data_IF_263819093433
#
_entry.id   IF_263819093433
#
_cell.length_a   1.000
_cell.length_b   1.000
_cell.length_c   1.000
_cell.angle_alpha   90.00
_cell.angle_beta   90.00
_cell.angle_gamma   90.00
#
_symmetry.space_group_name_H-M   'P 1'
#
loop_
_entity.id
_entity.type
_entity.pdbx_description
1 polymer ?
#
# COMPACT_ATOMS: atom_id res chain seq x y z
N UNK A 1 -18.33 -5.66 -6.41
CA UNK A 1 -16.91 -5.52 -6.59
C UNK A 1 -15.80 -4.67 -6.14
N UNK A 2 -16.22 -3.45 -5.77
CA UNK A 2 -16.10 -2.01 -5.51
C UNK A 2 -15.50 -1.90 -4.09
N UNK A 3 -17.01 -2.73 -3.34
CA UNK A 3 -16.54 -2.95 -1.97
C UNK A 3 -15.54 -3.39 -1.16
N UNK A 4 -15.64 -4.46 -1.81
CA UNK A 4 -14.28 -5.72 -1.73
C UNK A 4 -12.92 -5.05 -2.03
N UNK A 5 -12.18 -4.08 -3.16
CA UNK A 5 -11.53 -3.55 -3.57
C UNK A 5 -10.93 -2.51 -2.31
N UNK A 6 -12.01 -1.59 -2.11
CA UNK A 6 -12.30 -0.91 -0.64
C UNK A 6 -11.61 -1.24 0.23
N UNK A 7 -11.93 -2.21 0.35
CA UNK A 7 -11.27 -3.23 1.99
C UNK A 7 -9.93 -3.70 1.70
N UNK A 8 -10.05 -4.05 0.68
CA UNK A 8 -8.72 -4.57 0.29
C UNK A 8 -7.66 -3.18 0.58
N UNK A 9 -7.72 -2.67 -0.31
CA UNK A 9 -6.94 -1.46 0.21
C UNK A 9 -7.02 -0.70 1.68
N UNK A 10 -7.86 -0.52 2.12
CA UNK A 10 -7.84 -0.06 3.42
C UNK A 10 -7.44 -1.08 4.63
N UNK A 11 -7.57 -2.35 4.44
CA UNK A 11 -6.47 -3.78 5.25
C UNK A 11 -5.13 -3.19 4.67
N UNK A 12 -4.53 -3.83 3.71
CA UNK A 12 -3.33 -3.32 2.97
C UNK A 12 -2.87 -1.98 3.21
N UNK A 13 -2.99 -0.97 3.41
CA UNK A 13 -2.79 0.09 3.66
C UNK A 13 -2.41 0.05 5.25
N UNK A 14 -3.48 -0.01 6.16
CA UNK A 14 -3.56 -0.27 7.30
C UNK A 14 -2.08 -1.00 7.96
N UNK A 15 -2.00 -2.35 7.08
CA UNK A 15 -0.66 -2.99 7.33
C UNK A 15 0.39 -2.28 7.48
N UNK A 16 0.60 -1.23 6.26
CA UNK A 16 2.21 -0.45 6.66
C UNK A 16 2.26 0.18 7.62
N UNK A 17 1.37 0.12 8.47
CA UNK A 17 1.71 0.76 9.58
C UNK A 17 2.18 -0.06 10.48
N UNK A 18 2.03 -1.21 10.68
CA UNK A 18 3.23 -1.91 11.04
C UNK A 18 4.57 -1.70 10.79
N UNK A 19 4.73 -1.67 9.42
CA UNK A 19 5.91 -1.57 8.99
C UNK A 19 6.89 -0.23 9.16
N UNK A 20 5.71 1.03 9.69
CA UNK A 20 5.91 2.06 10.12
C UNK A 20 6.74 2.01 11.25
N UNK A 21 6.05 1.34 12.29
CA UNK A 21 6.34 1.06 13.48
C UNK A 21 7.56 0.49 13.95
N UNK A 22 7.99 -0.82 12.87
CA UNK A 22 9.05 -1.79 13.37
C UNK A 22 10.40 -1.33 12.17
N UNK A 23 9.99 -0.27 11.72
CA UNK A 23 11.17 0.55 11.27
C UNK A 23 11.86 1.21 12.31
N UNK A 24 11.18 1.51 13.28
CA UNK A 24 11.69 2.45 14.60
C UNK A 24 12.34 1.71 15.70
N UNK A 25 12.04 0.05 15.21
CA UNK A 25 12.78 -0.64 16.51
C UNK A 25 14.52 -0.93 15.80
N UNK A 26 14.09 -1.27 14.44
CA UNK A 26 14.95 -2.54 13.42
C UNK A 26 16.11 -1.52 12.78
N UNK A 27 15.81 0.01 12.37
CA UNK A 27 16.71 1.02 12.15
C UNK A 27 17.16 1.96 12.70
N UNK A 28 16.80 1.81 14.04
CA UNK A 28 17.28 2.82 15.33
C UNK A 28 18.70 3.49 15.43
N UNK A 29 19.59 2.68 14.34
CA UNK A 29 21.05 2.65 14.93
C UNK A 29 21.50 3.50 13.27
N UNK A 30 20.50 3.39 12.40
CA UNK A 30 20.66 3.70 11.10
C UNK A 30 19.49 5.14 10.95
N UNK A 31 20.06 6.54 12.19
CA UNK A 31 18.41 7.49 11.53
C UNK A 31 18.23 7.94 10.18
N UNK A 32 19.31 8.31 9.04
CA UNK A 32 19.02 8.18 8.04
C UNK A 32 18.11 7.48 6.71
N UNK A 33 18.07 6.11 7.19
CA UNK A 33 17.66 4.96 6.49
C UNK A 33 16.15 4.78 7.45
N UNK A 34 16.18 4.73 8.48
CA UNK A 34 15.16 4.60 9.24
C UNK A 34 14.09 6.06 8.70
N UNK A 35 14.42 7.18 8.65
CA UNK A 35 13.68 8.55 8.29
C UNK A 35 12.94 7.82 6.89
N UNK A 36 13.65 7.48 6.23
CA UNK A 36 13.30 7.20 4.70
C UNK A 36 12.41 6.21 4.26
N UNK A 37 12.88 5.06 5.32
CA UNK A 37 12.03 4.01 5.22
C UNK A 37 10.50 4.42 5.60
N UNK A 38 10.55 5.03 6.95
CA UNK A 38 8.80 5.36 7.56
C UNK A 38 8.17 6.48 6.90
N UNK A 39 9.34 7.37 5.81
CA UNK A 39 8.29 8.33 5.17
C UNK A 39 7.64 7.22 3.72
N UNK A 40 8.26 6.18 3.87
CA UNK A 40 7.59 5.38 2.73
C UNK A 40 6.87 4.80 2.67
N UNK A 41 7.01 3.50 4.12
CA UNK A 41 5.59 3.09 4.82
C UNK A 41 4.53 4.03 5.07
N UNK A 42 4.45 5.01 6.05
CA UNK A 42 3.35 5.85 5.71
C UNK A 42 2.43 6.79 4.52
N UNK A 43 3.71 6.71 3.50
CA UNK A 43 2.73 7.44 2.15
C UNK A 43 2.49 6.20 1.27
N UNK A 44 2.66 4.89 1.56
CA UNK A 44 1.59 3.78 0.94
C UNK A 44 0.21 3.69 1.91
N UNK A 45 0.61 4.17 3.10
CA UNK A 45 -0.62 3.78 3.92
C UNK A 45 -1.89 5.02 3.31
N UNK A 46 -1.25 6.00 3.23
CA UNK A 46 -2.03 7.45 2.57
C UNK A 46 -2.32 7.29 1.47
N UNK A 47 -1.83 6.85 0.08
CA UNK A 47 -1.80 6.54 -1.03
C UNK A 47 -3.15 5.71 -1.21
N UNK A 48 -2.65 4.07 -0.31
CA UNK A 48 -4.49 3.33 -0.54
C UNK A 48 -5.64 3.71 0.02
N UNK A 49 -4.98 4.47 1.09
CA UNK A 49 -6.46 5.37 1.76
C UNK A 49 -6.81 6.39 0.64
N UNK A 50 -6.02 7.20 -0.22
CA UNK A 50 -6.98 8.24 -0.64
C UNK A 50 -7.05 7.22 -2.05
N UNK A 51 -6.89 6.57 -2.68
CA UNK A 51 -7.30 5.90 -3.67
C UNK A 51 -8.64 4.97 -3.19
N UNK A 52 -8.86 4.32 -2.21
CA UNK A 52 -10.00 3.75 -1.49
C UNK A 52 -11.02 4.86 -1.62
N UNK A 53 -10.52 6.22 -1.45
CA UNK A 53 -11.76 7.32 -1.03
C UNK A 53 -11.83 7.71 -2.36
N UNK A 54 -11.00 7.91 -3.38
CA UNK A 54 -11.65 8.27 -4.84
C UNK A 54 -12.52 7.55 -5.17
N UNK A 55 -12.35 6.36 -5.16
CA UNK A 55 -12.76 4.68 -5.39
C UNK A 55 -14.45 4.67 -5.12
N UNK A 56 -14.63 5.43 -3.67
CA UNK A 56 -15.95 5.70 -3.04
C UNK A 56 -16.70 6.79 -3.57
N UNK A 57 -16.16 8.04 -4.33
CA UNK A 57 -16.44 9.38 -4.85
C UNK A 57 -16.28 9.02 -5.83
N UNK A 58 -16.37 7.85 -6.89
CA UNK A 58 -16.27 7.18 -8.10
C UNK A 58 -15.73 8.16 -8.69
N UNK A 59 -14.29 9.20 -8.32
CA UNK A 59 -13.29 9.96 -9.19
C UNK A 59 -12.25 8.92 -9.87
N UNK A 60 -12.34 8.83 -11.21
CA UNK A 60 -11.54 8.17 -11.93
C UNK A 60 -10.16 7.88 -11.81
N UNK A 61 -9.63 9.06 -11.17
CA UNK A 61 -7.92 9.35 -10.28
C UNK A 61 -7.88 7.79 -9.89
N UNK A 62 -8.63 7.28 -9.05
CA UNK A 62 -8.11 6.06 -8.10
C UNK A 62 -7.53 5.13 -8.93
N UNK A 63 -7.52 4.79 -9.57
CA UNK A 63 -6.89 3.81 -10.30
C UNK A 63 -5.17 4.08 -10.36
N UNK A 64 -5.14 5.34 -10.88
CA UNK A 64 -3.86 5.70 -10.82
C UNK A 64 -3.30 5.94 -9.51
N UNK A 65 -3.90 6.73 -9.04
CA UNK A 65 -3.18 6.47 -7.41
C UNK A 65 -2.76 5.04 -6.59
N UNK A 66 -4.15 4.04 -6.72
CA UNK A 66 -4.05 2.86 -6.32
C UNK A 66 -2.23 2.00 -6.85
N UNK A 67 -2.29 2.24 -8.33
CA UNK A 67 -0.66 1.58 -8.90
C UNK A 67 0.43 2.89 -8.53
N UNK A 68 0.61 3.64 -8.22
CA UNK A 68 1.21 4.54 -7.46
C UNK A 68 1.65 3.34 -6.27
N UNK A 69 0.44 3.25 -5.35
CA UNK A 69 -0.14 2.94 -4.06
C UNK A 69 1.03 1.51 -4.30
N UNK A 70 0.38 0.68 -5.24
CA UNK A 70 1.60 -0.66 -4.88
C UNK A 70 2.93 -0.55 -5.50
N UNK A 71 3.43 0.30 -6.15
CA UNK A 71 4.54 0.45 -6.46
C UNK A 71 5.56 1.40 -5.45
N UNK A 72 5.09 1.80 -4.89
CA UNK A 72 5.78 2.17 -3.83
C UNK A 72 5.67 1.11 -2.60
N UNK A 73 4.67 0.39 -2.54
CA UNK A 73 4.87 -0.84 -1.45
C UNK A 73 5.09 -2.07 -2.07
N UNK A 74 5.22 -2.10 -3.15
CA UNK A 74 6.33 -3.10 -3.82
C UNK A 74 7.91 -3.05 -3.34
N UNK A 75 8.34 -1.86 -3.59
CA UNK A 75 9.86 -1.34 -3.38
C UNK A 75 9.95 -1.40 -1.91
N UNK A 76 9.31 -1.31 -0.75
CA UNK A 76 9.39 -1.21 0.35
C UNK A 76 9.36 -2.33 0.86
N UNK A 77 8.08 -3.26 0.42
CA UNK A 77 8.10 -4.82 0.90
C UNK A 77 9.18 -5.61 0.65
N UNK A 78 9.88 -5.03 -0.80
CA UNK A 78 11.26 -6.21 -1.67
C UNK A 78 12.65 -5.60 -0.43
N UNK A 79 12.75 -4.75 -0.25
CA UNK A 79 13.52 -3.22 0.16
C UNK A 79 13.66 -3.51 1.72
N UNK A 80 12.85 -4.22 2.61
CA UNK A 80 13.31 -4.13 3.78
C UNK A 80 13.42 -5.64 4.41
N UNK A 81 13.09 -6.11 5.51
CA UNK A 81 13.12 -7.62 6.45
C UNK A 81 12.23 -8.52 5.60
N UNK A 82 12.50 -9.86 5.75
CA UNK A 82 12.17 -10.58 5.08
C UNK A 82 10.20 -11.18 4.98
N UNK A 83 10.03 -11.04 6.15
CA UNK A 83 8.96 -10.74 6.68
C UNK A 83 8.07 -9.71 5.99
N UNK A 84 7.96 -8.96 5.54
CA UNK A 84 7.63 -7.88 4.77
C UNK A 84 6.80 -8.22 3.43
N UNK A 85 7.74 -9.69 2.89
CA UNK A 85 7.64 -10.04 1.53
C UNK A 85 6.15 -10.50 1.43
N UNK A 86 5.69 -10.92 2.67
CA UNK A 86 4.04 -11.43 2.41
C UNK A 86 3.75 -10.59 2.07
N UNK A 87 3.95 -9.45 2.22
CA UNK A 87 2.94 -8.43 1.49
C UNK A 87 2.39 -8.12 0.19
N UNK A 88 3.43 -8.92 -0.88
CA UNK A 88 3.49 -9.02 -2.50
C UNK A 88 2.44 -9.71 -2.36
N UNK A 89 1.75 -10.73 -1.61
CA UNK A 89 0.62 -11.48 -1.63
C UNK A 89 -1.43 -10.08 -2.02
N UNK A 90 -0.88 -8.82 -0.54
CA UNK A 90 -1.69 -8.17 -1.26
C UNK A 90 -1.65 -7.14 -1.85
N UNK A 91 -0.53 -6.69 -2.60
CA UNK A 91 -0.22 -6.28 -4.02
C UNK A 91 -1.23 -7.11 -5.12
N UNK A 92 -0.43 -8.40 -5.49
CA UNK A 92 -1.03 -9.23 -6.72
C UNK A 92 -2.44 -9.36 -6.32
N UNK A 93 -3.24 -9.28 -5.26
CA UNK A 93 -4.92 -9.19 -5.37
C UNK A 93 -5.49 -8.20 -5.32
N UNK A 94 -4.71 -6.65 -4.97
CA UNK A 94 -4.83 -5.93 -5.53
C UNK A 94 -4.97 -5.50 -7.27
N UNK A 95 -4.28 -6.15 -7.89
CA UNK A 95 -3.94 -5.81 -9.41
C UNK A 95 -4.74 -6.58 -9.94
N UNK A 96 -5.03 -8.00 -9.60
CA UNK A 96 -5.92 -8.57 -9.82
C UNK A 96 -7.79 -7.85 -10.37
N UNK A 97 -8.11 -7.54 -8.70
CA UNK A 97 -9.27 -7.42 -8.72
C UNK A 97 -9.38 -5.74 -9.35
N UNK A 98 -8.66 -4.92 -9.63
CA UNK A 98 -8.17 -3.72 -10.44
C UNK A 98 -8.82 -4.10 -12.10
N UNK A 99 -7.88 -5.39 -12.42
CA UNK A 99 -8.36 -5.73 -13.69
C UNK A 99 -9.57 -6.56 -14.15
N UNK A 100 -10.16 -6.85 -12.73
CA UNK A 100 -11.69 -7.81 -12.53
C UNK A 100 -12.86 -6.53 -12.48
N UNK A 101 -12.52 -5.22 -11.75
CA UNK A 101 -13.38 -4.20 -11.92
C UNK A 101 -13.48 -3.39 -12.96
N UNK A 102 -12.12 -3.52 -14.05
CA UNK A 102 -12.82 -2.28 -14.81
C UNK A 102 -13.07 -3.09 -16.03
N UNK A 103 -13.46 -4.09 -16.19
CA UNK A 103 -14.67 -4.77 -17.02
C UNK A 103 -15.75 -4.24 -17.27
N UNK A 104 -16.09 -3.59 -16.13
CA UNK A 104 -17.32 -3.44 -15.15
C UNK A 104 -17.92 -2.27 -15.17
N UNK A 105 -17.04 -1.28 -15.12
CA UNK A 105 -17.32 0.08 -14.98
C UNK A 105 -16.97 0.74 -16.25
#
# INVERSE_FOLDING_TARGET
>A
MKTILIILMLVHGAIHLFGYSKVLIVLSHRPFQSNLHRLGWLLSCLLFLTSAILLYIHQSSWQIVCFIAMFTSQLLITSTWKEAKYGTIGNILLFLMILLVNRLI
#
